data_IF_487303041428
#
_entry.id   IF_487303041428
#
_cell.length_a   1.000
_cell.length_b   1.000
_cell.length_c   1.000
_cell.angle_alpha   90.00
_cell.angle_beta   90.00
_cell.angle_gamma   90.00
#
_symmetry.space_group_name_H-M   'P 1'
#
loop_
_entity.id
_entity.type
_entity.pdbx_description
1 polymer ?
#
# COMPACT_ATOMS: atom_id res chain seq x y z
N UNK A 1 -2.85 63.37 -52.63
CA UNK A 1 -2.40 62.25 -53.80
C UNK A 1 -1.37 61.04 -52.12
N UNK A 2 -2.00 60.15 -52.22
CA UNK A 2 -1.95 59.31 -51.07
C UNK A 2 0.02 58.57 -51.63
N UNK A 3 0.83 58.55 -50.89
CA UNK A 3 1.76 57.90 -51.06
C UNK A 3 2.16 56.86 -50.34
N UNK A 4 2.15 55.53 -50.46
CA UNK A 4 1.61 54.20 -49.36
C UNK A 4 2.84 53.66 -48.20
N UNK A 5 2.78 53.68 -47.38
CA UNK A 5 3.97 53.02 -46.53
C UNK A 5 4.09 51.56 -46.97
N UNK A 6 5.15 51.13 -46.89
CA UNK A 6 5.64 50.00 -47.12
C UNK A 6 6.85 49.54 -46.39
N UNK A 7 6.33 49.47 -44.68
CA UNK A 7 7.10 48.86 -43.64
C UNK A 7 7.76 47.48 -44.21
N UNK A 8 9.19 47.07 -44.35
CA UNK A 8 9.31 45.97 -44.28
C UNK A 8 10.07 45.69 -43.19
N UNK A 9 9.50 45.07 -42.72
CA UNK A 9 9.90 44.02 -41.41
C UNK A 9 11.06 43.23 -41.94
N UNK A 10 12.08 43.19 -41.36
CA UNK A 10 13.04 42.17 -41.12
C UNK A 10 13.51 41.51 -40.30
N UNK A 11 12.75 40.58 -39.75
CA UNK A 11 12.66 39.53 -38.90
C UNK A 11 14.00 38.62 -39.50
N UNK A 12 14.91 38.61 -38.88
CA UNK A 12 16.28 37.70 -39.55
C UNK A 12 15.58 36.50 -38.71
N UNK A 13 15.16 35.43 -38.95
CA UNK A 13 15.04 34.36 -38.57
C UNK A 13 16.65 33.64 -38.02
N UNK A 14 16.78 34.05 -36.84
CA UNK A 14 18.05 33.33 -36.22
C UNK A 14 17.64 31.76 -35.68
N UNK A 15 17.41 30.94 -36.49
CA UNK A 15 16.99 29.47 -35.83
C UNK A 15 18.01 28.97 -35.84
N UNK A 16 18.26 29.06 -34.51
CA UNK A 16 19.36 28.02 -34.06
C UNK A 16 18.93 26.42 -34.20
N UNK A 17 19.75 26.16 -35.34
CA UNK A 17 19.24 24.42 -34.91
C UNK A 17 20.11 23.87 -33.93
N UNK A 18 19.44 23.67 -32.67
CA UNK A 18 19.59 22.50 -32.02
C UNK A 18 19.17 21.27 -32.67
N UNK A 19 20.21 20.95 -32.95
CA UNK A 19 20.15 19.42 -33.27
C UNK A 19 20.59 18.25 -32.36
N UNK A 20 19.47 17.79 -32.37
CA UNK A 20 18.98 17.43 -30.89
C UNK A 20 20.29 16.18 -30.64
N UNK A 21 20.67 16.24 -29.46
CA UNK A 21 21.99 14.92 -29.17
C UNK A 21 21.55 13.94 -29.44
N UNK A 22 20.80 13.81 -29.32
CA UNK A 22 19.97 11.84 -29.72
C UNK A 22 19.97 11.86 -30.79
N UNK A 23 20.26 12.82 -31.68
CA UNK A 23 19.94 12.19 -33.25
C UNK A 23 21.35 11.94 -33.37
N UNK A 24 22.21 12.26 -33.07
CA UNK A 24 23.63 12.41 -33.31
C UNK A 24 24.53 11.07 -32.68
N UNK A 25 23.66 10.88 -31.71
CA UNK A 25 24.03 9.37 -30.75
C UNK A 25 23.76 8.23 -30.97
N UNK A 26 22.26 8.29 -32.20
CA UNK A 26 21.84 7.26 -32.99
C UNK A 26 22.41 7.05 -34.10
N UNK A 27 23.09 7.99 -34.68
CA UNK A 27 23.69 7.53 -36.15
C UNK A 27 25.22 7.34 -35.63
N UNK A 28 25.54 7.70 -34.75
CA UNK A 28 26.77 7.32 -34.20
C UNK A 28 27.11 5.75 -33.93
N UNK A 29 26.34 5.35 -32.98
CA UNK A 29 26.11 3.88 -32.81
C UNK A 29 25.58 3.28 -33.48
N UNK A 30 24.63 3.32 -34.77
CA UNK A 30 24.12 3.04 -36.02
C UNK A 30 25.64 1.79 -36.62
N UNK A 31 26.76 3.16 -36.68
CA UNK A 31 27.73 2.67 -36.90
C UNK A 31 28.47 2.20 -36.29
N UNK A 32 28.05 1.31 -35.12
CA UNK A 32 29.23 1.07 -34.28
C UNK A 32 30.23 0.00 -34.50
N UNK A 33 29.59 -0.82 -35.51
CA UNK A 33 30.35 -1.91 -35.64
C UNK A 33 31.86 -1.71 -36.44
N UNK A 34 31.20 -0.85 -37.37
CA UNK A 34 32.96 -0.07 -38.38
C UNK A 34 33.41 1.04 -37.24
N UNK A 35 33.19 1.48 -36.38
CA UNK A 35 33.67 2.40 -35.59
C UNK A 35 34.72 0.89 -34.18
N UNK A 36 34.11 -0.05 -34.47
CA UNK A 36 34.82 -0.98 -33.56
C UNK A 36 35.85 -1.73 -34.83
N UNK A 37 35.61 -1.67 -35.92
CA UNK A 37 36.69 -2.38 -36.80
C UNK A 37 37.75 -1.69 -36.92
N UNK A 38 37.64 -0.18 -37.48
CA UNK A 38 39.03 0.67 -37.04
C UNK A 38 39.17 1.09 -35.91
N UNK A 39 38.35 0.75 -34.64
CA UNK A 39 39.43 0.65 -33.54
C UNK A 39 40.56 -0.37 -33.06
N UNK A 40 40.13 -1.78 -33.68
CA UNK A 40 41.11 -2.85 -33.87
C UNK A 40 42.37 -2.51 -34.43
N UNK A 41 42.17 -1.81 -35.80
CA UNK A 41 43.27 -1.40 -36.59
C UNK A 41 44.02 -0.69 -35.67
N UNK A 42 43.65 0.38 -34.97
CA UNK A 42 44.27 1.09 -34.44
C UNK A 42 45.15 0.39 -32.83
N UNK A 43 44.82 -0.87 -32.07
CA UNK A 43 45.07 -1.49 -30.98
C UNK A 43 46.50 -2.61 -31.60
N UNK A 44 45.83 -3.17 -32.95
CA UNK A 44 46.80 -3.78 -33.34
C UNK A 44 48.31 -2.94 -33.71
N UNK A 45 48.00 -1.86 -34.06
CA UNK A 45 49.50 -0.87 -34.48
C UNK A 45 49.10 -1.46 -36.36
N UNK A 46 48.03 -1.33 -36.68
CA UNK A 46 47.79 -1.81 -38.38
C UNK A 46 47.38 -0.65 -38.90
N UNK A 47 46.87 0.53 -38.24
CA UNK A 47 46.19 1.96 -38.49
C UNK A 47 47.48 2.57 -38.82
N UNK A 48 47.18 3.24 -40.26
CA UNK A 48 47.62 4.55 -40.63
C UNK A 48 47.04 5.88 -40.10
N UNK A 49 47.42 7.00 -40.32
CA UNK A 49 47.26 8.40 -39.67
C UNK A 49 45.83 8.73 -40.06
N UNK A 50 45.28 8.36 -41.27
CA UNK A 50 44.07 8.61 -41.96
C UNK A 50 43.05 7.88 -41.18
N UNK A 51 43.73 6.65 -41.02
CA UNK A 51 42.41 5.79 -39.96
C UNK A 51 42.64 6.07 -38.60
N UNK A 52 43.51 6.24 -38.04
CA UNK A 52 43.58 7.09 -36.72
C UNK A 52 42.40 8.22 -36.53
N UNK A 53 42.74 9.34 -37.39
CA UNK A 53 41.90 10.64 -37.54
C UNK A 53 40.33 10.45 -38.12
N UNK A 54 40.24 9.37 -38.71
CA UNK A 54 38.85 9.14 -38.69
C UNK A 54 37.96 8.47 -37.51
N UNK A 55 38.95 7.41 -36.76
CA UNK A 55 38.30 7.45 -35.29
C UNK A 55 37.97 8.42 -34.19
N UNK A 56 39.13 9.08 -34.63
CA UNK A 56 39.22 10.07 -33.66
C UNK A 56 37.81 11.19 -33.95
N UNK A 57 37.51 11.34 -35.12
CA UNK A 57 36.28 12.20 -35.60
C UNK A 57 35.13 11.48 -35.07
N UNK A 58 34.74 10.42 -35.44
CA UNK A 58 33.70 9.54 -35.06
C UNK A 58 33.79 9.31 -33.45
N UNK A 59 34.64 9.16 -32.48
CA UNK A 59 34.07 9.74 -31.04
C UNK A 59 34.69 10.95 -30.68
N UNK A 60 34.52 11.90 -31.47
CA UNK A 60 34.34 13.46 -30.94
C UNK A 60 35.54 13.65 -30.51
N UNK A 61 36.95 13.23 -30.62
CA UNK A 61 38.04 14.20 -30.50
C UNK A 61 38.82 14.97 -31.18
N UNK A 62 39.97 15.50 -30.98
CA UNK A 62 40.65 16.44 -31.79
C UNK A 62 41.42 15.53 -32.94
N UNK A 63 41.09 15.16 -34.09
CA UNK A 63 41.55 14.55 -35.13
C UNK A 63 43.41 14.64 -35.29
N UNK A 64 44.17 14.58 -34.33
CA UNK A 64 45.77 14.86 -34.65
C UNK A 64 46.48 13.56 -35.28
N UNK A 65 45.82 12.04 -35.47
CA UNK A 65 46.69 10.98 -35.81
C UNK A 65 47.12 10.29 -34.78
N UNK A 66 47.72 11.01 -33.46
CA UNK A 66 47.88 10.11 -32.77
C UNK A 66 46.99 9.61 -31.43
N UNK A 67 46.63 8.10 -31.63
CA UNK A 67 45.94 7.76 -30.52
C UNK A 67 46.57 7.46 -28.94
N UNK A 68 45.92 8.38 -28.32
CA UNK A 68 46.35 8.70 -26.99
C UNK A 68 45.11 8.11 -25.88
N UNK A 69 45.33 8.34 -25.28
CA UNK A 69 44.38 8.28 -23.56
C UNK A 69 43.60 9.30 -23.41
N UNK A 70 43.23 10.81 -24.18
CA UNK A 70 42.03 11.00 -24.27
C UNK A 70 41.09 10.57 -25.85
N UNK A 71 41.93 9.86 -26.66
CA UNK A 71 40.97 8.85 -27.71
C UNK A 71 40.83 7.83 -27.24
N UNK A 72 41.67 7.19 -26.11
CA UNK A 72 40.80 6.01 -25.54
C UNK A 72 39.62 5.96 -24.71
N UNK A 73 39.35 7.43 -23.83
CA UNK A 73 38.50 7.29 -23.72
C UNK A 73 37.07 7.67 -23.82
N UNK A 74 37.45 8.49 -24.89
CA UNK A 74 36.39 8.79 -25.90
C UNK A 74 35.40 7.66 -26.60
N UNK A 75 36.47 6.81 -26.86
CA UNK A 75 36.09 5.32 -27.76
C UNK A 75 35.01 4.54 -26.23
N UNK A 76 36.22 4.74 -25.22
CA UNK A 76 35.08 3.56 -23.72
C UNK A 76 33.63 4.86 -23.86
N UNK A 77 33.47 5.83 -23.40
CA UNK A 77 32.56 6.07 -23.55
C UNK A 77 31.87 6.12 -24.47
N UNK A 78 31.79 6.10 -25.57
CA UNK A 78 31.03 5.70 -27.05
C UNK A 78 30.41 4.57 -26.65
N UNK A 79 31.39 3.12 -26.32
CA UNK A 79 31.19 1.74 -25.77
C UNK A 79 29.68 1.76 -24.77
N UNK A 80 29.86 2.74 -23.57
CA UNK A 80 29.16 2.62 -22.69
C UNK A 80 27.71 3.65 -23.12
N UNK A 81 27.58 4.72 -23.65
CA UNK A 81 26.70 5.06 -24.29
C UNK A 81 26.10 3.68 -25.21
N UNK A 82 26.53 3.74 -25.95
CA UNK A 82 25.75 2.83 -27.39
C UNK A 82 25.37 1.53 -26.29
N UNK A 83 25.97 1.11 -25.60
CA UNK A 83 25.46 -0.19 -24.55
C UNK A 83 24.35 -0.01 -24.10
N UNK A 84 23.80 1.07 -23.38
CA UNK A 84 22.82 1.43 -22.43
C UNK A 84 21.74 2.07 -23.45
N UNK A 85 22.28 1.87 -24.67
CA UNK A 85 20.76 2.37 -25.88
C UNK A 85 20.61 1.47 -26.29
N UNK A 86 18.99 1.57 -26.24
CA UNK A 86 18.05 0.49 -26.80
C UNK A 86 17.31 1.52 -27.88
N UNK A 87 17.57 0.83 -29.26
CA UNK A 87 17.00 1.49 -30.46
C UNK A 87 15.77 0.18 -31.16
N UNK A 88 15.08 1.05 -31.17
CA UNK A 88 13.55 0.20 -31.80
C UNK A 88 13.99 -0.71 -32.98
N UNK A 89 13.84 -1.63 -32.62
CA UNK A 89 13.79 -2.80 -33.42
C UNK A 89 12.98 -2.60 -34.84
N UNK A 90 12.45 -3.96 -35.84
CA UNK A 90 11.75 -3.90 -36.67
C UNK A 90 10.52 -4.20 -35.96
N UNK A 91 9.47 -3.06 -36.83
CA UNK A 91 7.89 -3.25 -36.25
C UNK A 91 7.22 -5.09 -36.64
N UNK A 92 6.78 -5.70 -35.64
CA UNK A 92 5.84 -6.60 -35.95
C UNK A 92 4.82 -6.08 -35.64
N UNK A 93 4.06 -6.50 -36.65
CA UNK A 93 2.27 -5.94 -36.93
C UNK A 93 1.34 -7.31 -36.10
N UNK A 94 0.62 -7.22 -34.77
CA UNK A 94 0.12 -8.15 -35.05
C UNK A 94 -1.49 -8.04 -35.07
N UNK A 95 -1.73 -9.20 -35.87
CA UNK A 95 -3.34 -9.20 -36.04
C UNK A 95 -4.28 -9.31 -35.31
N UNK A 96 -3.49 -10.14 -34.32
CA UNK A 96 -5.10 -10.97 -33.70
C UNK A 96 -3.97 -10.79 -32.24
N UNK A 97 -4.90 -10.36 -31.06
CA UNK A 97 -4.84 -10.46 -29.66
C UNK A 97 -6.13 -11.07 -29.12
N UNK A 98 -6.06 -11.23 -27.76
CA UNK A 98 -7.28 -11.70 -26.95
C UNK A 98 -7.05 -11.51 -25.61
N UNK A 99 -7.52 -10.35 -25.19
CA UNK A 99 -7.58 -9.96 -23.52
C UNK A 99 -8.67 -11.07 -22.57
N UNK A 100 -8.54 -11.28 -21.72
CA UNK A 100 -8.73 -11.64 -20.35
C UNK A 100 -8.90 -11.04 -19.36
N UNK A 101 -9.79 -10.68 -18.57
CA UNK A 101 -10.26 -10.10 -17.69
C UNK A 101 -10.22 -10.77 -16.03
N UNK A 102 -10.03 -10.72 -14.87
CA UNK A 102 -9.89 -11.17 -13.98
C UNK A 102 -10.46 -10.65 -13.03
N UNK A 103 -11.00 -11.14 -11.85
CA UNK A 103 -11.95 -10.17 -10.89
C UNK A 103 -12.02 -10.89 -9.85
N UNK A 104 -11.73 -10.58 -8.86
CA UNK A 104 -11.61 -10.84 -7.68
C UNK A 104 -12.90 -11.04 -6.48
N UNK A 105 -13.38 -11.85 -5.95
CA UNK A 105 -14.58 -11.43 -4.76
C UNK A 105 -14.21 -10.80 -3.71
N UNK A 106 -14.86 -9.84 -3.47
CA UNK A 106 -14.52 -8.90 -2.38
C UNK A 106 -15.77 -9.08 -1.38
N UNK A 107 -15.83 -9.50 -0.02
CA UNK A 107 -16.75 -9.59 1.02
C UNK A 107 -16.92 -8.36 1.33
N UNK A 108 -17.88 -7.53 1.79
CA UNK A 108 -17.98 -6.46 2.15
C UNK A 108 -18.30 -6.71 3.63
N UNK A 109 -17.87 -5.91 4.44
CA UNK A 109 -18.60 -6.10 6.00
C UNK A 109 -19.06 -4.75 6.32
N UNK A 110 -20.29 -4.39 7.03
CA UNK A 110 -21.18 -3.73 7.80
C UNK A 110 -20.87 -3.71 9.34
N UNK A 111 -20.64 -2.69 10.03
CA UNK A 111 -20.73 -2.70 11.03
C UNK A 111 -22.03 -2.81 11.63
N UNK A 112 -22.82 -3.18 12.05
CA UNK A 112 -24.35 -3.31 12.33
C UNK A 112 -24.28 -3.15 13.85
N UNK A 113 -25.45 -3.15 14.59
CA UNK A 113 -25.38 -2.91 16.32
C UNK A 113 -26.81 -4.05 16.26
N UNK A 114 -26.58 -5.05 17.29
CA UNK A 114 -27.01 -6.11 17.86
C UNK A 114 -27.09 -6.31 18.95
N UNK A 115 -28.59 -5.97 19.52
CA UNK A 115 -29.02 -6.35 20.64
C UNK A 115 -28.80 -7.54 21.48
N UNK A 116 -27.74 -7.55 22.98
CA UNK A 116 -27.52 -8.32 23.45
C UNK A 116 -27.92 -8.32 24.68
N UNK A 117 -29.31 -9.29 25.21
CA UNK A 117 -30.15 -9.11 26.30
C UNK A 117 -29.85 -10.35 26.90
N UNK A 118 -29.36 -9.84 28.19
CA UNK A 118 -28.94 -11.09 29.33
C UNK A 118 -30.26 -10.68 30.92
N UNK A 119 -30.73 -11.82 31.31
CA UNK A 119 -31.58 -11.83 32.63
C UNK A 119 -30.10 -11.77 33.65
N UNK A 120 -30.75 -10.80 34.73
CA UNK A 120 -29.60 -10.40 35.86
C UNK A 120 -31.30 -10.27 36.63
N UNK A 121 -31.05 -11.26 37.84
CA UNK A 121 -31.29 -11.04 39.12
C UNK A 121 -30.83 -10.20 40.00
N UNK A 122 -31.49 -8.74 40.67
CA UNK A 122 -31.05 -8.10 40.95
C UNK A 122 -31.82 -8.13 42.68
N UNK A 123 -30.86 -7.64 43.82
CA UNK A 123 -31.38 -7.71 44.96
C UNK A 123 -32.61 -6.67 45.12
N UNK A 124 -33.80 -6.58 45.94
CA UNK A 124 -34.35 -5.34 46.36
C UNK A 124 -34.53 -5.51 47.52
N UNK A 125 -34.07 -4.17 48.22
CA UNK A 125 -33.98 -4.02 49.38
C UNK A 125 -35.14 -3.46 50.01
N UNK A 126 -35.78 -3.83 51.14
CA UNK A 126 -36.61 -3.56 52.39
C UNK A 126 -36.46 -3.23 53.75
N UNK A 127 -37.18 -2.68 54.79
CA UNK A 127 -37.52 -2.21 55.67
C UNK A 127 -37.92 -2.93 56.36
N UNK A 128 -37.20 -4.59 57.23
CA UNK A 128 -37.80 -5.61 57.99
C UNK A 128 -37.58 -5.18 59.10
N UNK A 129 -38.16 -5.09 60.05
CA UNK A 129 -38.36 -5.32 61.68
C UNK A 129 -37.71 -6.12 61.96
N UNK A 130 -36.50 -5.77 63.05
CA UNK A 130 -35.15 -6.74 63.39
C UNK A 130 -35.52 -7.85 64.30
N UNK A 131 -35.47 -9.16 64.48
CA UNK A 131 -36.07 -10.34 65.04
C UNK A 131 -35.64 -9.83 66.80
N UNK A 132 -36.38 -9.71 67.75
CA UNK A 132 -36.59 -9.60 68.90
C UNK A 132 -35.64 -10.44 69.96
N UNK A 133 -35.19 -11.62 69.17
CA UNK A 133 -34.65 -12.55 69.76
C UNK A 133 -33.36 -12.61 69.55
N UNK A 134 -32.58 -11.95 70.87
CA UNK A 134 -31.33 -11.82 71.17
C UNK A 134 -30.00 -12.72 71.22
N UNK A 135 -29.37 -12.37 70.24
CA UNK A 135 -28.10 -12.63 69.57
C UNK A 135 -27.46 -12.44 68.32
N UNK A 136 -28.00 -11.99 67.48
CA UNK A 136 -26.99 -11.75 66.23
C UNK A 136 -27.12 -10.11 65.50
N UNK A 137 -26.07 -9.74 65.94
CA UNK A 137 -25.52 -8.24 65.28
C UNK A 137 -26.61 -7.27 65.10
N UNK A 138 -26.41 -6.61 66.83
CA UNK A 138 -26.83 -5.16 67.17
C UNK A 138 -25.55 -4.47 66.92
N UNK A 139 -25.01 -3.55 66.02
CA UNK A 139 -24.13 -2.95 65.96
C UNK A 139 -23.28 -3.34 65.56
N UNK A 140 -22.79 -2.55 64.09
CA UNK A 140 -21.78 -2.47 63.20
C UNK A 140 -20.34 -3.08 63.44
N UNK A 141 -20.64 -3.99 62.15
CA UNK A 141 -19.36 -4.33 61.91
C UNK A 141 -19.56 -4.83 60.00
N UNK A 142 -19.05 -3.94 59.02
CA UNK A 142 -19.01 -4.66 57.74
C UNK A 142 -17.88 -5.16 58.19
N UNK A 143 -17.89 -7.04 58.21
CA UNK A 143 -17.23 -7.92 58.02
C UNK A 143 -16.79 -8.12 56.74
N UNK A 144 -16.17 -7.48 55.58
CA UNK A 144 -15.78 -7.66 54.41
C UNK A 144 -14.93 -9.28 54.21
N UNK A 145 -15.98 -10.21 54.42
CA UNK A 145 -15.05 -11.53 54.23
C UNK A 145 -14.68 -11.57 52.83
N UNK A 146 -13.55 -11.62 52.40
CA UNK A 146 -12.94 -11.49 50.86
C UNK A 146 -12.60 -12.92 50.78
N UNK A 147 -13.40 -13.92 50.32
CA UNK A 147 -12.79 -15.39 50.39
C UNK A 147 -13.72 -15.75 49.27
N UNK A 148 -14.22 -16.84 48.51
CA UNK A 148 -12.55 -16.33 47.16
C UNK A 148 -13.25 -17.38 45.96
N UNK A 149 -12.39 -16.93 44.93
CA UNK A 149 -11.89 -18.38 43.84
C UNK A 149 -13.32 -18.65 43.09
N UNK A 150 -13.24 -18.04 41.93
CA UNK A 150 -13.98 -18.77 40.14
C UNK A 150 -12.56 -18.84 39.84
N UNK A 151 -11.95 -20.20 40.02
CA UNK A 151 -10.93 -20.42 38.96
C UNK A 151 -11.55 -20.71 37.89
N UNK A 152 -12.03 -20.05 36.27
CA UNK A 152 -11.84 -20.48 34.82
C UNK A 152 -10.74 -20.62 34.61
N UNK A 153 -10.58 -21.99 34.69
CA UNK A 153 -9.80 -22.64 33.71
C UNK A 153 -10.41 -23.68 33.05
N UNK A 154 -11.19 -23.25 32.22
CA UNK A 154 -11.77 -23.93 30.52
C UNK A 154 -12.39 -23.02 30.00
N UNK A 155 -12.03 -22.58 28.82
CA UNK A 155 -13.11 -21.61 28.36
C UNK A 155 -14.85 -21.79 28.22
N UNK A 156 -15.37 -21.01 28.89
CA UNK A 156 -16.77 -22.04 29.13
C UNK A 156 -17.43 -21.53 30.38
N UNK A 157 -17.06 -21.24 31.26
CA UNK A 157 -16.80 -21.25 32.25
C UNK A 157 -17.49 -19.90 33.32
N UNK A 158 -19.10 -20.02 33.79
CA UNK A 158 -19.46 -18.62 34.56
C UNK A 158 -18.68 -17.97 35.59
N UNK A 159 -18.87 -16.45 35.71
CA UNK A 159 -18.40 -15.96 37.00
C UNK A 159 -19.57 -15.45 37.41
N UNK A 160 -20.25 -16.28 38.47
CA UNK A 160 -21.43 -15.38 39.67
C UNK A 160 -20.91 -15.15 40.29
N UNK A 161 -20.33 -13.38 40.85
CA UNK A 161 -20.17 -12.84 41.74
C UNK A 161 -20.89 -13.29 43.30
N UNK A 162 -19.75 -13.23 43.88
CA UNK A 162 -20.01 -13.56 45.32
C UNK A 162 -21.14 -12.19 45.76
N UNK A 163 -22.30 -12.79 46.02
CA UNK A 163 -23.21 -11.72 46.86
C UNK A 163 -22.89 -11.84 48.24
N UNK A 164 -21.94 -10.46 48.86
CA UNK A 164 -22.44 -9.88 49.88
C UNK A 164 -23.25 -9.32 50.48
N UNK A 165 -24.12 -9.76 51.07
CA UNK A 165 -25.61 -9.16 51.57
C UNK A 165 -24.72 -8.32 53.58
N UNK A 166 -24.76 -7.46 53.43
CA UNK A 166 -24.07 -6.64 54.64
C UNK A 166 -25.88 -6.13 55.02
N UNK A 167 -26.54 -6.27 56.42
CA UNK A 167 -27.09 -5.82 56.87
C UNK A 167 -27.01 -4.15 56.78
N UNK A 168 -27.47 -2.94 56.74
CA UNK A 168 -27.11 -1.70 57.45
C UNK A 168 -28.04 -1.21 57.56
N UNK A 169 -27.44 -1.48 59.48
CA UNK A 169 -28.44 -0.75 60.27
C UNK A 169 -28.69 0.82 60.35
N UNK A 170 -30.02 1.19 60.42
CA UNK A 170 -29.99 2.58 60.20
C UNK A 170 -30.20 3.18 61.94
N UNK A 171 -29.76 3.90 62.47
CA UNK A 171 -29.45 4.57 63.50
C UNK A 171 -30.43 5.53 64.05
N UNK A 172 -31.88 5.43 63.30
CA UNK A 172 -33.05 6.23 63.82
C UNK A 172 -33.54 5.76 64.60
N UNK A 173 -33.74 6.18 66.19
CA UNK A 173 -33.98 5.84 67.16
C UNK A 173 -35.51 6.33 67.51
N UNK A 174 -36.11 5.34 66.70
CA UNK A 174 -37.95 5.27 67.03
C UNK A 174 -38.92 3.77 66.12
N UNK A 175 -37.69 3.18 65.46
CA UNK A 175 -38.44 2.43 64.61
C UNK A 175 -37.51 0.75 64.37
N UNK A 176 -37.09 -0.03 65.13
CA UNK A 176 -36.23 -1.17 65.23
C UNK A 176 -35.84 -2.06 63.40
N UNK A 177 -35.85 -1.38 62.94
CA UNK A 177 -36.04 -1.77 61.37
C UNK A 177 -34.23 -1.69 60.37
N UNK A 178 -34.68 -2.91 59.98
CA UNK A 178 -33.11 -2.96 59.22
C UNK A 178 -33.02 -3.03 57.67
N UNK A 179 -32.25 -2.60 56.82
CA UNK A 179 -32.49 -2.82 55.66
C UNK A 179 -32.00 -4.20 55.34
N UNK A 180 -32.73 -5.00 54.50
CA UNK A 180 -32.66 -6.64 54.21
C UNK A 180 -32.85 -6.77 52.52
N UNK A 181 -32.43 -7.80 52.09
CA UNK A 181 -32.58 -7.75 50.78
C UNK A 181 -34.05 -8.67 51.21
N UNK A 182 -35.04 -8.25 50.61
CA UNK A 182 -36.28 -8.80 50.79
C UNK A 182 -36.88 -9.85 50.00
N UNK A 183 -36.33 -9.77 48.94
CA UNK A 183 -36.46 -10.10 47.31
C UNK A 183 -35.51 -10.23 46.29
N UNK A 184 -35.75 -11.02 45.11
CA UNK A 184 -35.23 -10.68 43.84
C UNK A 184 -35.59 -10.48 42.61
N UNK A 185 -35.37 -9.50 41.82
CA UNK A 185 -36.43 -9.09 41.19
C UNK A 185 -35.42 -9.71 39.49
N UNK A 186 -35.99 -9.91 38.62
CA UNK A 186 -35.16 -10.19 37.51
C UNK A 186 -35.81 -9.14 36.77
N UNK A 187 -34.26 -8.54 36.44
CA UNK A 187 -34.49 -7.38 35.02
C UNK A 187 -33.60 -7.80 33.83
N UNK A 188 -33.88 -7.69 32.65
CA UNK A 188 -33.43 -7.95 31.31
C UNK A 188 -32.43 -6.61 31.13
N UNK A 189 -31.39 -6.38 31.24
CA UNK A 189 -30.36 -5.94 30.90
C UNK A 189 -29.81 -6.36 29.21
N UNK A 190 -30.26 -5.05 28.44
CA UNK A 190 -30.04 -4.85 26.80
C UNK A 190 -29.19 -4.33 26.59
N UNK A 191 -28.22 -4.80 26.11
CA UNK A 191 -26.75 -3.77 25.54
C UNK A 191 -26.70 -3.78 23.81
N UNK A 192 -26.17 -2.64 23.28
CA UNK A 192 -26.17 -3.01 22.03
C UNK A 192 -24.37 -3.30 21.64
N UNK A 193 -24.39 -4.44 20.83
CA UNK A 193 -22.67 -4.95 20.67
C UNK A 193 -22.89 -4.15 19.15
N UNK A 194 -21.73 -4.26 18.67
CA UNK A 194 -21.89 -3.90 17.45
C UNK A 194 -20.12 -5.18 16.57
N UNK A 195 -21.18 -5.65 15.48
CA UNK A 195 -20.96 -6.65 15.01
C UNK A 195 -20.05 -6.59 13.37
N UNK A 196 -19.46 -6.83 12.87
CA UNK A 196 -18.99 -6.74 11.82
C UNK A 196 -19.87 -7.89 10.85
N UNK A 197 -20.64 -7.64 9.86
CA UNK A 197 -21.90 -8.93 9.20
C UNK A 197 -21.28 -8.47 8.05
N UNK A 198 -20.98 -9.92 7.21
CA UNK A 198 -21.05 -9.72 5.83
C UNK A 198 -22.28 -9.59 5.17
N UNK A 199 -22.45 -8.22 4.16
CA UNK A 199 -23.65 -8.04 3.89
C UNK A 199 -24.10 -7.96 2.24
N UNK A 200 -22.60 -8.03 1.57
CA UNK A 200 -22.44 -8.32 0.00
C UNK A 200 -21.11 -8.81 -0.14
N UNK A 201 -21.45 -9.24 -1.46
CA UNK A 201 -20.15 -9.91 -2.09
C UNK A 201 -20.10 -8.88 -3.25
N UNK A 202 -18.83 -8.31 -3.71
CA UNK A 202 -18.39 -7.34 -4.95
C UNK A 202 -17.83 -8.00 -5.71
N UNK A 203 -17.93 -8.09 -6.96
CA UNK A 203 -16.62 -8.32 -8.02
C UNK A 203 -15.42 -7.64 -8.33
N UNK A 204 -14.84 -7.16 -7.55
CA UNK A 204 -13.33 -6.53 -8.29
C UNK A 204 -12.50 -7.07 -9.15
N UNK A 205 -12.00 -5.76 -9.90
CA UNK A 205 -11.03 -6.15 -11.23
C UNK A 205 -9.97 -5.97 -10.69
N UNK A 206 -9.26 -7.44 -10.96
CA UNK A 206 -8.17 -7.40 -10.02
C UNK A 206 -6.55 -7.05 -11.29
N UNK A 207 -6.85 -7.82 -12.65
CA UNK A 207 -6.03 -7.62 -13.59
C UNK A 207 -6.32 -8.33 -14.75
N UNK A 208 -5.76 -8.03 -16.19
CA UNK A 208 -6.04 -8.72 -17.31
C UNK A 208 -4.39 -9.35 -17.68
N UNK A 209 -5.23 -10.54 -18.57
CA UNK A 209 -3.89 -10.74 -19.40
C UNK A 209 -4.15 -10.55 -21.09
N UNK A 210 -3.24 -9.98 -21.49
CA UNK A 210 -2.98 -10.34 -23.05
C UNK A 210 -2.79 -11.69 -23.72
N UNK A 211 -2.64 -12.00 -24.47
CA UNK A 211 -2.48 -13.28 -25.67
C UNK A 211 -2.04 -12.63 -26.85
N UNK A 212 -0.73 -12.88 -27.44
CA UNK A 212 -0.48 -12.75 -29.04
C UNK A 212 0.45 -13.68 -29.14
N UNK A 213 0.98 -13.55 -30.28
CA UNK A 213 1.65 -14.30 -31.16
C UNK A 213 3.09 -13.41 -31.96
N UNK A 214 4.23 -13.75 -31.50
CA UNK A 214 5.23 -13.29 -31.99
C UNK A 214 6.11 -14.58 -33.19
N UNK A 215 6.22 -14.03 -34.27
CA UNK A 215 7.52 -15.36 -34.93
C UNK A 215 6.82 -16.99 -34.69
N UNK A 216 5.87 -16.73 -34.74
CA UNK A 216 4.88 -18.48 -34.58
C UNK A 216 5.30 -18.79 -32.90
N UNK A 217 5.76 -17.51 -31.93
CA UNK A 217 5.71 -18.13 -30.74
C UNK A 217 4.65 -17.65 -29.54
N UNK A 218 3.86 -18.48 -28.62
CA UNK A 218 2.35 -17.58 -28.09
C UNK A 218 3.61 -16.61 -27.04
N UNK A 219 2.62 -15.39 -26.64
CA UNK A 219 2.86 -14.84 -25.33
C UNK A 219 2.00 -14.50 -24.40
N UNK A 220 1.93 -14.62 -23.11
CA UNK A 220 1.11 -13.97 -22.53
C UNK A 220 1.81 -12.99 -21.45
N UNK A 221 1.24 -11.59 -21.42
CA UNK A 221 1.53 -10.48 -20.49
C UNK A 221 0.25 -9.94 -19.78
N UNK A 222 0.48 -9.99 -18.19
CA UNK A 222 -0.71 -9.45 -17.26
C UNK A 222 -0.05 -7.63 -17.28
N UNK A 223 -1.34 -7.19 -17.44
CA UNK A 223 -1.20 -5.69 -17.06
C UNK A 223 -2.53 -4.84 -16.41
N UNK A 224 -2.52 -4.19 -15.54
CA UNK A 224 -3.33 -3.63 -15.32
C UNK A 224 -4.45 -2.10 -16.46
N UNK A 225 -5.36 -2.60 -16.48
CA UNK A 225 -6.01 -1.37 -17.05
C UNK A 225 -6.38 0.22 -16.91
N UNK A 226 -5.54 1.27 -17.36
CA UNK A 226 -5.67 2.38 -16.66
C UNK A 226 -6.86 2.79 -16.74
#
# INVERSE_FOLDING_TARGET
>A
MVRGYVMKVLFVFATMVLANASLVIADTCANLSDVNSLYRLVVEKKAGDIQIKRLQQEVGVVADGKWGRLSEAAYSALLDRCGSYSYPGEVVQIDNAKVIDFFAEKTVFEKIAVTECVNRRVPVYGKVQAPSDTGAVLGGAIAGGVIGKIVTDSDGGAAVGALIGGAIANESQQNNTVTKVVGYENTTDCKNRYVNMPVKTEKDYAYSTIEFEVDGKPYTLEFKKR
#
